data_IF_804771968315
#
_entry.id   IF_804771968315
#
_cell.length_a   1.000
_cell.length_b   1.000
_cell.length_c   1.000
_cell.angle_alpha   90.00
_cell.angle_beta   90.00
_cell.angle_gamma   90.00
#
_symmetry.space_group_name_H-M   'P 1'
#
loop_
_entity.id
_entity.type
_entity.pdbx_description
1 polymer ?
#
# COMPACT_ATOMS: atom_id res chain seq x y z
N UNK A 1 -34.26 -34.91 -13.41
CA UNK A 1 -33.09 -34.84 -13.86
C UNK A 1 -32.75 -32.99 -14.20
N UNK A 2 -34.19 -32.81 -13.77
CA UNK A 2 -34.17 -30.63 -14.50
C UNK A 2 -34.08 -30.26 -13.05
N UNK A 3 -34.46 -31.07 -12.35
CA UNK A 3 -34.68 -30.58 -10.45
C UNK A 3 -33.21 -29.48 -10.13
N UNK A 4 -32.07 -30.51 -10.33
CA UNK A 4 -30.81 -30.24 -9.80
C UNK A 4 -29.97 -29.05 -10.56
N UNK A 5 -30.21 -28.97 -12.11
CA UNK A 5 -29.71 -28.22 -12.97
C UNK A 5 -30.50 -26.64 -12.11
N UNK A 6 -31.75 -26.80 -12.30
CA UNK A 6 -32.41 -25.42 -11.37
C UNK A 6 -31.83 -24.75 -9.87
N UNK A 7 -31.46 -25.50 -9.47
CA UNK A 7 -30.42 -25.78 -7.68
C UNK A 7 -29.11 -25.16 -7.97
N UNK A 8 -28.43 -25.48 -8.95
CA UNK A 8 -27.01 -25.36 -9.45
C UNK A 8 -27.09 -23.79 -10.29
N UNK A 9 -28.63 -23.17 -10.76
CA UNK A 9 -28.78 -21.91 -11.47
C UNK A 9 -29.16 -21.05 -10.32
N UNK A 10 -29.63 -21.52 -9.31
CA UNK A 10 -30.15 -20.45 -7.94
C UNK A 10 -28.67 -20.31 -7.72
N UNK A 11 -27.93 -21.38 -7.26
CA UNK A 11 -26.86 -21.08 -6.46
C UNK A 11 -25.50 -20.31 -7.15
N UNK A 12 -25.36 -20.04 -8.26
CA UNK A 12 -24.63 -19.32 -8.84
C UNK A 12 -25.22 -17.75 -8.83
N UNK A 13 -26.68 -17.43 -8.99
CA UNK A 13 -26.99 -16.22 -9.36
C UNK A 13 -27.31 -15.73 -7.20
N UNK A 14 -27.04 -16.51 -6.32
CA UNK A 14 -26.81 -15.99 -5.01
C UNK A 14 -25.58 -15.56 -4.74
N UNK A 15 -24.20 -16.09 -5.63
CA UNK A 15 -23.24 -16.26 -5.07
C UNK A 15 -22.72 -14.74 -6.00
N UNK A 16 -23.30 -14.59 -7.43
CA UNK A 16 -23.16 -13.20 -8.01
C UNK A 16 -23.74 -12.20 -7.65
N UNK A 17 -24.82 -12.14 -6.99
CA UNK A 17 -25.10 -11.20 -6.22
C UNK A 17 -24.56 -11.00 -4.58
N UNK A 18 -23.50 -11.85 -4.43
CA UNK A 18 -22.77 -11.36 -3.38
C UNK A 18 -21.20 -10.71 -3.63
N UNK A 19 -20.88 -10.50 -4.52
CA UNK A 19 -19.60 -9.43 -4.82
C UNK A 19 -20.31 -8.19 -4.48
N UNK A 20 -20.24 -7.82 -3.26
CA UNK A 20 -20.15 -6.77 -2.81
C UNK A 20 -19.05 -5.66 -3.26
N UNK A 21 -19.41 -4.97 -4.41
CA UNK A 21 -18.22 -4.01 -4.49
C UNK A 21 -17.85 -3.49 -3.49
N UNK A 22 -16.52 -3.98 -2.94
CA UNK A 22 -16.02 -3.34 -1.86
C UNK A 22 -15.01 -2.99 -2.11
N UNK A 23 -14.42 -2.23 -3.39
CA UNK A 23 -13.48 -1.36 -3.48
C UNK A 23 -13.49 0.25 -3.81
N UNK A 24 -14.16 0.79 -3.41
CA UNK A 24 -14.28 2.22 -2.59
C UNK A 24 -13.32 1.97 -1.35
N UNK A 25 -11.99 2.27 -1.86
CA UNK A 25 -11.06 2.35 -1.12
C UNK A 25 -10.80 4.21 -0.84
N UNK A 26 -11.49 4.16 0.38
CA UNK A 26 -11.80 5.08 1.45
C UNK A 26 -11.33 6.03 1.73
N UNK A 27 -10.09 7.00 1.89
CA UNK A 27 -8.96 7.31 2.61
C UNK A 27 -8.86 7.68 3.49
N UNK A 28 -9.38 6.82 4.19
CA UNK A 28 -9.54 7.34 5.62
C UNK A 28 -7.62 7.85 6.48
N UNK A 29 -7.64 8.48 6.47
CA UNK A 29 -6.16 9.22 6.78
C UNK A 29 -6.45 8.87 8.58
N UNK A 30 -6.71 7.96 9.26
CA UNK A 30 -6.70 8.32 10.20
C UNK A 30 -5.06 7.80 11.25
N UNK A 31 -4.77 8.43 12.00
CA UNK A 31 -3.11 8.41 12.39
C UNK A 31 -2.84 6.95 12.80
N UNK A 32 -3.74 6.03 12.83
CA UNK A 32 -3.34 4.16 13.19
C UNK A 32 -2.81 3.53 11.73
N UNK A 33 -3.11 4.37 10.47
CA UNK A 33 -2.78 3.76 8.91
C UNK A 33 -1.57 4.53 8.53
N UNK A 34 -1.18 5.61 8.94
CA UNK A 34 0.31 6.32 9.17
C UNK A 34 1.58 5.58 10.14
N UNK A 35 0.93 4.71 10.93
CA UNK A 35 2.18 3.77 12.11
C UNK A 35 2.16 2.80 11.37
N UNK A 36 1.07 1.99 10.27
CA UNK A 36 1.24 1.17 9.77
C UNK A 36 1.97 0.92 8.59
N UNK A 37 2.05 1.81 7.98
CA UNK A 37 3.47 2.43 6.90
C UNK A 37 4.49 2.36 7.68
N UNK A 38 4.76 2.96 8.68
CA UNK A 38 5.60 3.00 8.54
C UNK A 38 6.51 1.70 9.32
N UNK A 39 5.88 0.73 9.91
CA UNK A 39 6.12 -0.66 10.15
C UNK A 39 6.64 -1.46 9.15
N UNK A 40 5.35 -1.26 8.33
CA UNK A 40 5.54 -1.67 6.88
C UNK A 40 7.07 -1.30 5.96
N UNK A 41 7.92 0.47 6.26
CA UNK A 41 8.72 0.94 5.96
C UNK A 41 9.66 0.57 6.55
N UNK A 42 9.85 -0.40 7.76
CA UNK A 42 10.74 -0.69 8.61
C UNK A 42 11.39 -2.31 7.90
N UNK A 43 10.38 -2.76 7.40
CA UNK A 43 10.45 -4.22 6.95
C UNK A 43 11.59 -3.92 4.92
N UNK A 44 10.76 -2.81 4.91
CA UNK A 44 11.17 -2.59 3.12
C UNK A 44 11.30 -1.55 2.89
N UNK A 45 11.89 -0.68 1.87
CA UNK A 45 12.18 0.32 1.37
C UNK A 45 11.12 0.34 0.49
N UNK A 46 10.73 1.08 0.26
CA UNK A 46 9.73 2.26 -0.76
C UNK A 46 10.01 3.15 -1.58
N UNK A 47 9.74 2.66 -3.10
CA UNK A 47 10.00 3.07 -4.17
C UNK A 47 9.31 4.59 -4.27
N UNK A 48 9.80 5.94 -4.94
CA UNK A 48 8.68 6.57 -5.09
C UNK A 48 8.27 6.21 -6.88
N UNK A 49 7.07 5.59 -7.06
CA UNK A 49 6.58 5.31 -8.45
C UNK A 49 6.04 6.06 -9.23
N UNK A 50 5.13 6.95 -8.73
CA UNK A 50 4.18 7.79 -9.92
C UNK A 50 4.46 9.01 -8.43
N UNK A 51 4.50 10.28 -9.32
CA UNK A 51 3.94 11.80 -7.89
C UNK A 51 3.39 12.78 -9.33
N UNK A 52 2.26 13.07 -8.56
CA UNK A 52 1.98 14.65 -9.66
C UNK A 52 2.63 15.66 -9.20
N UNK A 53 3.73 15.84 -8.72
CA UNK A 53 4.89 17.03 -8.55
C UNK A 53 6.37 16.58 -9.61
N UNK A 54 5.95 17.65 -10.82
CA UNK A 54 7.04 17.69 -11.45
C UNK A 54 8.97 17.56 -11.15
N UNK A 55 8.54 18.11 -9.96
CA UNK A 55 10.05 18.13 -9.59
C UNK A 55 10.99 17.34 -8.69
N UNK A 56 9.91 15.91 -9.03
CA UNK A 56 10.53 15.38 -8.07
C UNK A 56 11.21 14.52 -8.08
N UNK A 57 12.24 14.28 -7.66
CA UNK A 57 13.58 13.21 -8.59
C UNK A 57 13.15 11.74 -8.69
N UNK A 58 14.23 11.71 -9.74
CA UNK A 58 14.26 9.76 -10.20
C UNK A 58 14.41 9.61 -9.23
N UNK A 59 14.53 8.17 -8.83
CA UNK A 59 14.74 6.81 -7.71
C UNK A 59 14.52 7.15 -6.76
N UNK A 60 13.44 8.24 -6.33
CA UNK A 60 13.57 8.58 -4.71
C UNK A 60 13.17 7.07 -3.82
N UNK A 61 13.75 7.12 -2.78
CA UNK A 61 13.23 6.09 -1.83
C UNK A 61 13.24 6.51 -0.76
N UNK A 62 12.41 5.80 -0.08
CA UNK A 62 12.44 5.88 1.48
C UNK A 62 12.49 4.74 2.29
N UNK A 63 13.17 4.71 3.63
CA UNK A 63 12.77 3.76 4.47
C UNK A 63 13.44 3.93 6.10
N UNK A 64 12.85 3.59 7.10
CA UNK A 64 13.22 3.48 7.98
C UNK A 64 14.23 3.16 9.05
N UNK A 65 15.11 4.57 9.70
CA UNK A 65 16.10 3.65 10.22
C UNK A 65 16.29 3.35 11.45
N UNK A 66 15.17 4.26 12.61
CA UNK A 66 15.08 3.48 13.65
C UNK A 66 13.64 4.13 13.80
N UNK A 67 12.87 3.13 14.84
CA UNK A 67 11.06 3.75 15.36
C UNK A 67 11.43 3.89 16.92
N UNK A 68 10.03 4.41 17.40
CA UNK A 68 9.87 4.40 19.08
C UNK A 68 8.09 3.85 18.82
N UNK A 69 8.62 2.83 19.54
CA UNK A 69 6.67 2.08 19.46
C UNK A 69 6.23 3.00 20.66
N UNK A 70 6.86 3.41 21.69
CA UNK A 70 6.42 4.11 23.36
C UNK A 70 5.73 5.55 22.79
N UNK A 71 6.00 5.86 21.50
CA UNK A 71 5.44 7.35 20.65
C UNK A 71 5.32 7.54 19.91
N UNK A 72 5.06 6.34 18.89
CA UNK A 72 5.09 5.84 17.81
C UNK A 72 5.32 7.14 16.82
N UNK A 73 6.93 7.22 16.83
CA UNK A 73 8.00 8.29 15.83
C UNK A 73 8.84 7.29 15.25
N UNK A 74 9.21 7.69 14.19
CA UNK A 74 10.22 6.91 13.59
C UNK A 74 11.31 8.13 12.54
N UNK A 75 12.28 7.69 12.35
CA UNK A 75 13.69 8.08 11.73
C UNK A 75 13.45 7.73 9.57
N UNK A 76 13.04 8.48 9.45
CA UNK A 76 13.59 7.80 7.89
C UNK A 76 14.48 8.70 7.25
N UNK A 77 15.00 7.84 5.88
CA UNK A 77 15.89 8.04 5.37
C UNK A 77 15.52 8.14 4.00
N UNK A 78 15.06 9.25 3.85
CA UNK A 78 14.85 9.41 2.20
C UNK A 78 16.53 10.03 1.49
N UNK A 79 16.20 8.95 0.25
CA UNK A 79 17.30 8.90 -0.77
C UNK A 79 16.66 9.13 -2.59
N UNK A 80 17.36 10.40 -3.07
CA UNK A 80 17.02 10.47 -4.07
C UNK A 80 18.01 10.91 -4.90
N UNK A 81 17.88 11.20 -6.86
CA UNK A 81 19.00 10.89 -7.96
C UNK A 81 19.53 10.33 -7.62
N UNK A 82 20.79 9.96 -9.18
CA UNK A 82 21.33 8.90 -9.22
C UNK A 82 22.92 9.20 -7.97
N UNK A 83 23.19 8.00 -7.33
CA UNK A 83 24.19 8.19 -6.02
C UNK A 83 25.49 8.49 -7.20
N UNK A 84 25.89 10.28 -7.08
CA UNK A 84 27.39 10.53 -7.38
C UNK A 84 28.06 9.40 -6.38
N UNK A 85 28.85 8.47 -7.71
CA UNK A 85 29.86 7.78 -7.16
C UNK A 85 30.62 8.69 -6.48
N UNK A 86 31.10 8.65 -5.30
CA UNK A 86 32.24 9.95 -4.91
C UNK A 86 33.23 8.49 -4.76
N UNK A 87 34.23 8.58 -5.91
CA UNK A 87 35.17 8.51 -6.49
C UNK A 87 36.19 9.44 -6.46
N UNK A 88 37.17 10.06 -5.82
CA UNK A 88 37.99 10.69 -6.32
C UNK A 88 39.10 11.09 -5.12
#
# INVERSE_FOLDING_TARGET
MYLTAVLFCAALIAAAGSAKEKNECQPEAKNQVAWEVVKALQRQTFYLFNSTNKQSPNCSTMKVNQTNEGNHTATLVVRSGKESNATS
#
